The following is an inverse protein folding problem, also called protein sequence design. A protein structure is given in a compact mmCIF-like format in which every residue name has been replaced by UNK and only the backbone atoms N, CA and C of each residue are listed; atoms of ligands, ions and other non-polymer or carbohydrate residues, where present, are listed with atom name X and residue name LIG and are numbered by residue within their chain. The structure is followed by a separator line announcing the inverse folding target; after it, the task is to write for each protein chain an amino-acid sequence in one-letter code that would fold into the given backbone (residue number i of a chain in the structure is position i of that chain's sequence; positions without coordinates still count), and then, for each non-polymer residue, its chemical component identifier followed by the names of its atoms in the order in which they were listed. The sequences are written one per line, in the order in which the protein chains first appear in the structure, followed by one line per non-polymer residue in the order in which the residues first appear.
data_IF_517051880086
#
_entry.id   IF_517051880086
#
_cell.length_a   1.000
_cell.length_b   1.000
_cell.length_c   1.000
_cell.angle_alpha   90.00
_cell.angle_beta   90.00
_cell.angle_gamma   90.00
#
_symmetry.space_group_name_H-M   'P 1'
#
loop_
_entity.id
_entity.type
_entity.pdbx_description
1 polymer ?
#
# COMPACT_ATOMS: atom_id res chain seq x y z
N UNK A 1 30.57 35.82 0.25
CA UNK A 1 31.01 35.99 -1.07
C UNK A 1 31.95 35.01 -1.26
N UNK A 2 32.15 33.85 -1.96
CA UNK A 2 33.43 32.75 -2.21
C UNK A 2 34.38 32.33 -1.50
N UNK A 3 34.19 31.39 -1.25
CA UNK A 3 35.30 30.36 -1.16
C UNK A 3 34.88 29.42 -2.03
N UNK A 4 36.06 29.11 -3.01
CA UNK A 4 36.10 27.89 -3.60
C UNK A 4 36.48 26.88 -2.99
N UNK A 5 36.26 25.70 -3.11
CA UNK A 5 37.15 24.23 -2.46
C UNK A 5 37.09 23.32 -3.15
N UNK A 6 38.43 23.53 -3.84
CA UNK A 6 38.86 22.65 -4.78
C UNK A 6 38.59 21.15 -4.55
N UNK A 7 38.15 20.35 -5.86
CA UNK A 7 37.78 18.97 -5.84
C UNK A 7 39.60 18.42 -5.71
N UNK A 8 39.38 17.43 -4.67
CA UNK A 8 40.56 16.69 -4.72
C UNK A 8 40.22 15.21 -4.92
N UNK A 9 40.87 14.41 -6.15
CA UNK A 9 40.84 13.15 -6.32
C UNK A 9 42.01 12.44 -5.20
N UNK A 10 41.99 11.80 -5.43
CA UNK A 10 42.86 10.32 -5.07
C UNK A 10 42.57 10.79 -3.42
N UNK A 11 42.57 9.03 -2.71
CA UNK A 11 43.25 7.96 -3.12
C UNK A 11 42.25 6.64 -2.55
N UNK A 12 42.42 5.75 -3.08
CA UNK A 12 42.29 4.28 -2.91
C UNK A 12 43.31 3.50 -1.92
N UNK A 13 42.57 3.42 -0.67
CA UNK A 13 43.01 3.29 0.58
C UNK A 13 41.95 1.47 0.82
N UNK A 14 42.75 0.18 0.38
CA UNK A 14 41.86 -0.59 0.26
C UNK A 14 42.51 -0.99 1.71
N UNK A 15 41.33 -0.97 3.07
CA UNK A 15 41.66 -1.32 4.12
C UNK A 15 40.86 -2.26 4.56
N UNK A 16 40.86 -3.62 4.33
CA UNK A 16 40.10 -5.10 4.84
C UNK A 16 39.88 -4.45 6.15
N UNK A 17 38.91 -3.88 6.48
CA UNK A 17 38.55 -4.04 7.78
C UNK A 17 37.47 -5.59 8.08
N UNK A 18 37.83 -6.59 8.08
CA UNK A 18 36.68 -8.00 8.68
C UNK A 18 35.70 -7.45 10.40
N UNK A 19 34.70 -6.70 9.87
CA UNK A 19 33.46 -6.87 10.34
C UNK A 19 32.78 -8.05 10.70
N UNK A 20 32.16 -8.60 10.76
CA UNK A 20 30.99 -9.34 10.86
C UNK A 20 29.67 -8.21 10.67
N UNK A 21 29.11 -8.15 9.32
CA UNK A 21 27.79 -7.50 8.79
C UNK A 21 27.89 -7.83 7.88
N UNK A 22 26.55 -8.85 7.72
CA UNK A 22 26.23 -8.82 6.19
C UNK A 22 25.54 -7.91 6.01
N UNK A 23 26.30 -6.87 5.12
CA UNK A 23 25.67 -5.95 4.65
C UNK A 23 24.96 -6.39 3.19
N UNK A 24 23.50 -6.92 3.62
CA UNK A 24 22.40 -7.14 3.08
C UNK A 24 22.42 -5.57 2.38
N UNK A 25 22.87 -5.08 1.54
CA UNK A 25 21.72 -3.89 0.58
C UNK A 25 20.08 -4.36 0.44
N UNK A 26 19.76 -4.72 1.45
CA UNK A 26 18.07 -4.90 0.62
C UNK A 26 17.70 -3.37 0.29
N UNK A 27 18.36 -3.23 -0.62
CA UNK A 27 17.14 -2.57 -1.62
C UNK A 27 15.48 -2.77 -1.84
N UNK A 28 15.10 -2.48 -0.90
CA UNK A 28 13.41 -2.38 -0.93
C UNK A 28 12.97 -1.38 -1.49
N UNK A 29 13.16 -1.48 -2.84
CA UNK A 29 12.53 -1.56 -4.29
C UNK A 29 10.57 -1.06 -4.05
N UNK A 30 10.51 -1.07 -3.35
CA UNK A 30 8.86 -1.26 -3.20
C UNK A 30 8.21 -0.48 -3.67
N UNK A 31 8.59 -0.14 -5.21
CA UNK A 31 7.63 0.36 -5.99
C UNK A 31 6.80 -0.10 -6.62
N UNK A 32 5.23 -1.03 -5.75
CA UNK A 32 4.23 -1.11 -6.32
C UNK A 32 3.72 -1.14 -7.42
N UNK A 33 4.05 -1.69 -8.48
CA UNK A 33 3.75 -1.52 -10.07
C UNK A 33 2.88 -0.41 -10.42
N UNK A 34 2.42 0.27 -10.75
CA UNK A 34 1.36 1.10 -10.94
C UNK A 34 0.54 0.88 -12.56
N UNK A 35 -0.80 0.31 -12.00
CA UNK A 35 -1.24 -0.63 -13.27
C UNK A 35 -1.85 1.01 -13.84
N UNK A 36 -2.55 1.12 -14.83
CA UNK A 36 -3.04 2.29 -15.50
C UNK A 36 -4.14 1.22 -16.31
N UNK A 37 -4.52 0.20 -16.37
CA UNK A 37 -5.97 -0.34 -16.29
C UNK A 37 -6.42 -0.40 -15.08
N UNK A 38 -7.58 0.33 -15.71
CA UNK A 38 -8.93 0.20 -14.53
C UNK A 38 -9.76 -0.92 -14.09
N UNK A 39 -9.65 -1.90 -15.31
CA UNK A 39 -10.36 -3.45 -15.36
C UNK A 39 -9.09 -4.04 -14.63
N UNK A 40 -8.29 -4.10 -14.29
CA UNK A 40 -6.86 -4.85 -14.21
C UNK A 40 -7.04 -4.54 -12.74
N UNK A 41 -7.20 -3.25 -11.96
CA UNK A 41 -7.19 -3.00 -11.02
C UNK A 41 -8.48 -3.60 -10.37
N UNK A 42 -9.62 -3.49 -10.85
CA UNK A 42 -11.16 -4.04 -10.48
C UNK A 42 -10.87 -5.64 -9.69
N UNK A 43 -10.48 -6.02 -11.26
CA UNK A 43 -9.82 -7.63 -10.98
C UNK A 43 -9.18 -8.21 -9.74
N UNK A 44 -8.18 -7.46 -9.47
CA UNK A 44 -7.27 -7.13 -8.50
C UNK A 44 -8.29 -7.26 -7.21
N UNK A 45 -8.64 -5.78 -6.83
CA UNK A 45 -9.53 -5.86 -5.82
C UNK A 45 -10.87 -7.09 -5.32
N UNK A 46 -11.47 -7.75 -6.61
CA UNK A 46 -12.16 -8.61 -6.47
C UNK A 46 -11.38 -9.95 -6.50
N UNK A 47 -10.43 -10.03 -7.20
CA UNK A 47 -9.50 -11.37 -6.07
C UNK A 47 -9.02 -11.35 -4.88
N UNK A 48 -8.91 -9.86 -4.43
CA UNK A 48 -8.53 -9.95 -2.95
C UNK A 48 -9.69 -10.06 -2.21
N UNK A 49 -10.63 -9.95 -2.46
CA UNK A 49 -12.42 -10.10 -2.10
C UNK A 49 -12.75 -11.29 -1.91
N UNK A 50 -12.48 -12.02 -2.78
CA UNK A 50 -12.80 -13.49 -3.15
C UNK A 50 -11.96 -14.47 -2.40
N UNK A 51 -10.42 -14.26 -1.68
CA UNK A 51 -9.76 -14.45 -0.91
C UNK A 51 -10.26 -14.25 0.37
N UNK A 52 -10.72 -12.73 0.95
CA UNK A 52 -10.94 -12.43 2.10
C UNK A 52 -12.11 -13.49 2.45
N UNK A 53 -13.34 -13.63 1.61
CA UNK A 53 -14.41 -13.85 2.14
C UNK A 53 -14.16 -15.63 2.43
N UNK A 54 -13.21 -16.00 1.49
CA UNK A 54 -13.37 -17.38 2.11
C UNK A 54 -12.70 -17.71 2.92
N UNK A 55 -12.01 -16.58 4.05
CA UNK A 55 -11.67 -16.70 5.13
C UNK A 55 -12.43 -16.89 6.27
N UNK A 56 -12.70 -17.64 7.41
CA UNK A 56 -13.46 -17.91 8.63
C UNK A 56 -13.41 -16.56 9.62
N UNK A 57 -12.85 -15.44 9.00
CA UNK A 57 -12.91 -14.74 10.25
C UNK A 57 -14.39 -13.77 9.97
N UNK A 58 -14.12 -13.04 11.11
CA UNK A 58 -16.32 -12.28 11.42
C UNK A 58 -15.74 -10.89 11.37
N UNK A 59 -16.75 -10.54 11.77
CA UNK A 59 -16.92 -8.90 11.33
C UNK A 59 -15.58 -8.27 10.37
N UNK A 60 -15.99 -7.91 9.41
CA UNK A 60 -14.78 -7.99 8.37
C UNK A 60 -15.16 -7.13 7.17
N UNK A 61 -14.34 -6.05 7.18
CA UNK A 61 -14.76 -5.25 5.83
C UNK A 61 -13.48 -4.65 5.31
N UNK A 62 -13.55 -4.14 3.85
CA UNK A 62 -12.97 -3.79 3.07
C UNK A 62 -13.53 -2.27 2.75
N UNK A 63 -12.05 -1.29 2.31
CA UNK A 63 -12.52 -0.11 1.94
C UNK A 63 -11.58 -0.13 1.25
N UNK A 64 -12.24 1.03 -0.79
CA UNK A 64 -11.25 1.24 -1.60
C UNK A 64 -11.16 2.65 -1.48
N UNK A 65 -10.16 3.45 -1.77
CA UNK A 65 -10.07 4.08 -2.99
C UNK A 65 -9.56 3.97 -4.41
N UNK A 66 -10.10 4.71 -5.38
CA UNK A 66 -9.45 4.22 -6.60
C UNK A 66 -9.87 5.49 -7.49
N UNK A 67 -8.66 5.83 -8.00
CA UNK A 67 -9.37 7.14 -9.38
C UNK A 67 -9.36 6.46 -10.73
N UNK A 68 -9.30 7.45 -11.81
CA UNK A 68 -9.96 7.27 -13.28
C UNK A 68 -8.94 6.54 -13.92
N UNK A 69 -7.83 6.56 -13.20
CA UNK A 69 -6.91 5.72 -14.17
C UNK A 69 -6.32 4.26 -13.53
N UNK A 70 -7.37 4.08 -12.29
CA UNK A 70 -7.04 2.83 -11.68
C UNK A 70 -6.20 2.18 -10.71
N UNK A 71 -5.47 4.17 -10.44
CA UNK A 71 -4.95 3.87 -9.52
C UNK A 71 -5.47 3.33 -7.82
N UNK A 72 -5.09 2.67 -7.10
CA UNK A 72 -5.97 2.71 -5.96
C UNK A 72 -5.54 1.72 -4.47
N UNK A 73 -5.63 1.91 -3.53
CA UNK A 73 -5.55 1.72 -2.20
C UNK A 73 -6.75 0.74 -1.56
N UNK A 74 -6.07 0.37 -0.55
CA UNK A 74 -7.42 -0.99 0.34
C UNK A 74 -6.84 -0.39 1.97
N UNK A 75 -7.85 -0.27 2.50
CA UNK A 75 -7.99 -0.54 4.35
C UNK A 75 -8.94 -2.08 3.95
N UNK A 76 -8.58 -3.14 4.71
CA UNK A 76 -9.58 -3.73 5.51
C UNK A 76 -8.91 -3.96 7.26
N UNK A 77 -10.11 -4.74 7.39
CA UNK A 77 -10.15 -4.86 8.79
C UNK A 77 -11.40 -6.63 8.75
N UNK A 78 -10.62 -7.29 9.97
CA UNK A 78 -11.39 -8.54 10.30
C UNK A 78 -11.17 -8.71 12.01
N UNK A 79 -11.95 -9.87 12.50
CA UNK A 79 -12.05 -9.96 13.89
C UNK A 79 -12.81 -8.53 14.42
N UNK A 80 -13.30 -7.49 14.42
CA UNK A 80 -13.27 -6.58 15.46
C UNK A 80 -14.51 -7.26 16.16
N UNK A 81 -14.56 -5.98 17.11
CA UNK A 81 -15.65 -5.84 17.85
C UNK A 81 -17.00 -6.25 17.78
N UNK A 82 -17.21 -5.44 16.37
CA UNK A 82 -18.76 -5.35 15.33
C UNK A 82 -18.06 -5.38 14.15
N UNK A 83 -19.46 -5.57 12.90
CA UNK A 83 -19.25 -5.23 11.41
C UNK A 83 -19.14 -3.41 11.60
N UNK A 84 -19.82 -2.27 13.04
CA UNK A 84 -19.28 -1.05 12.41
C UNK A 84 -17.92 -0.60 13.11
N UNK A 85 -17.59 -1.30 14.02
CA UNK A 85 -15.97 -1.34 13.91
C UNK A 85 -15.38 -1.66 12.83
N UNK A 86 -15.76 -2.99 12.44
CA UNK A 86 -14.62 -3.32 11.03
C UNK A 86 -14.69 -2.03 10.08
N UNK A 87 -15.74 -1.33 9.81
CA UNK A 87 -16.54 -0.39 9.16
C UNK A 87 -15.06 0.77 8.89
N UNK A 88 -15.18 1.12 10.19
CA UNK A 88 -14.44 2.62 11.12
C UNK A 88 -13.02 2.28 10.66
N UNK A 89 -12.54 0.65 11.20
CA UNK A 89 -10.92 0.24 10.84
C UNK A 89 -10.79 0.28 9.33
N UNK A 90 -11.34 -0.36 8.55
CA UNK A 90 -11.54 -1.03 7.32
C UNK A 90 -11.10 1.12 6.23
N UNK A 91 -11.74 1.66 6.54
CA UNK A 91 -11.90 3.30 6.32
C UNK A 91 -10.91 4.17 6.31
N UNK A 92 -10.60 3.88 7.96
CA UNK A 92 -8.83 4.79 8.87
C UNK A 92 -7.83 4.01 7.89
N UNK A 93 -7.67 2.65 7.35
CA UNK A 93 -6.70 2.20 7.03
C UNK A 93 -6.34 2.48 5.45
N UNK A 94 -7.66 2.88 5.20
CA UNK A 94 -7.40 3.08 3.43
C UNK A 94 -7.58 4.80 3.52
N UNK A 95 -7.68 5.32 4.13
CA UNK A 95 -7.33 6.77 4.12
C UNK A 95 -5.91 7.41 4.69
N UNK A 96 -5.36 6.18 6.06
CA UNK A 96 -3.67 5.93 5.95
C UNK A 96 -3.43 5.66 4.67
N UNK A 97 -3.47 4.81 3.88
CA UNK A 97 -2.68 4.43 2.85
C UNK A 97 -3.00 5.47 1.77
N UNK A 98 -3.68 5.71 1.46
CA UNK A 98 -4.24 6.73 0.42
C UNK A 98 -3.07 7.99 0.60
N UNK A 99 -2.89 8.45 2.35
CA UNK A 99 -2.13 9.70 2.46
C UNK A 99 -0.54 9.68 2.22
N UNK A 100 0.03 8.00 3.11
CA UNK A 100 1.45 7.56 3.10
C UNK A 100 2.01 6.74 2.01
N UNK A 101 0.95 6.60 0.61
CA UNK A 101 1.58 6.37 -0.64
C UNK A 101 2.23 7.19 -1.39
N UNK A 102 3.28 7.00 -2.01
CA UNK A 102 3.86 8.27 -2.95
C UNK A 102 2.89 8.15 -4.20
N UNK A 103 1.71 7.57 -4.58
CA UNK A 103 0.36 7.65 -4.88
C UNK A 103 0.10 8.48 -5.01
N UNK A 104 -0.82 9.70 -5.69
CA UNK A 104 -1.52 10.46 -5.20
C UNK A 104 -2.71 9.91 -5.78
N UNK A 105 -3.87 9.43 -5.04
CA UNK A 105 -5.38 8.77 -5.32
C UNK A 105 -6.09 10.56 -5.04
N UNK A 106 -6.86 10.77 -5.80
CA UNK A 106 -8.12 12.22 -5.83
C UNK A 106 -9.52 11.35 -4.92
N UNK A 107 -9.46 10.16 -5.19
CA UNK A 107 -10.52 9.15 -4.90
C UNK A 107 -11.07 9.24 -3.13
N UNK A 108 -11.65 9.48 -2.52
CA UNK A 108 -12.04 9.75 -1.31
C UNK A 108 -12.18 7.78 -0.83
N UNK A 109 -11.80 7.37 0.07
CA UNK A 109 -12.19 5.90 0.34
C UNK A 109 -14.02 5.80 0.91
N UNK A 110 -13.83 4.38 0.16
CA UNK A 110 -15.18 4.07 0.25
C UNK A 110 -15.27 2.96 0.62
N UNK A 111 -16.59 1.89 1.25
CA UNK A 111 -16.69 1.08 1.93
C UNK A 111 -16.95 0.47 0.53
N UNK A 112 -16.56 -0.41 0.08
CA UNK A 112 -16.75 -1.79 -1.12
C UNK A 112 -17.16 -3.20 -0.73
N UNK A 113 -17.13 -3.45 0.62
CA UNK A 113 -17.09 -4.93 1.08
C UNK A 113 -17.44 -4.54 2.93
N UNK A 114 -18.34 -5.11 3.27
CA UNK A 114 -18.82 -5.50 4.67
C UNK A 114 -19.66 -7.21 5.01
N UNK A 115 -18.73 -7.92 5.57
CA UNK A 115 -19.02 -9.16 5.87
C UNK A 115 -18.37 -10.00 4.97
N UNK A 116 -19.59 -10.35 4.34
CA UNK A 116 -19.26 -11.24 2.96
C UNK A 116 -20.05 -10.75 1.72
N UNK A 117 -20.22 -9.58 1.80
CA UNK A 117 -21.27 -8.88 1.09
C UNK A 117 -20.21 -7.83 0.31
N UNK A 118 -20.53 -7.41 -1.04
CA UNK A 118 -20.08 -5.83 -1.81
C UNK A 118 -21.37 -5.06 -2.02
N UNK A 119 -21.44 -4.21 -0.99
CA UNK A 119 -22.12 -2.66 -0.45
C UNK A 119 -21.73 -1.63 -1.57
N UNK A 120 -20.51 -1.68 -2.46
CA UNK A 120 -20.43 -0.80 -3.58
C UNK A 120 -19.56 -1.20 -4.29
N UNK A 121 -20.24 -2.04 -5.59
CA UNK A 121 -19.46 -2.37 -6.66
C UNK A 121 -18.59 -1.22 -7.16
N UNK A 122 -17.21 -1.92 -7.51
CA UNK A 122 -16.60 -0.92 -8.44
C UNK A 122 -16.90 -0.76 -9.78
N UNK A 123 -16.98 0.19 -10.60
CA UNK A 123 -17.36 0.60 -12.24
C UNK A 123 -16.33 0.92 -12.57
#
# INVERSE_FOLDING_TARGET
MKRHNTMRLLTISALAILVGGCTQTISQNSGQKYYVDKDASINKINAFYKQYTTSNKKEKAIAVAMDKEGKYVLGYAHDAASAQSAKKIALSRCEQARTKTNVTIDAPCKLYAVDNQIVAPLK
#
